data_IF_782433723771
#
_entry.id   IF_782433723771
#
_cell.length_a   1.000
_cell.length_b   1.000
_cell.length_c   1.000
_cell.angle_alpha   90.00
_cell.angle_beta   90.00
_cell.angle_gamma   90.00
#
_symmetry.space_group_name_H-M   'P 1'
#
loop_
_entity.id
_entity.type
_entity.pdbx_description
1 polymer ?
#
# COMPACT_ATOMS: atom_id res chain seq x y z
N UNK A 1 -20.55 -2.45 5.41
CA UNK A 1 -19.54 -2.92 4.93
C UNK A 1 -18.97 -2.85 6.13
N UNK A 2 -18.22 -4.21 6.95
CA UNK A 2 -17.70 -3.96 7.59
C UNK A 2 -16.61 -4.53 7.90
N UNK A 3 -15.76 -4.65 6.68
CA UNK A 3 -14.10 -5.28 6.61
C UNK A 3 -14.02 -5.12 4.70
N UNK A 4 -13.00 -4.58 4.90
CA UNK A 4 -12.12 -4.31 3.84
C UNK A 4 -10.55 -4.95 3.50
N UNK A 5 -10.36 -5.39 2.84
CA UNK A 5 -9.62 -6.13 2.59
C UNK A 5 -8.75 -5.89 0.65
N UNK A 6 -7.65 -5.15 1.12
CA UNK A 6 -6.82 -4.54 -0.57
C UNK A 6 -5.49 -4.82 0.05
N UNK A 7 -5.19 -6.00 -0.44
CA UNK A 7 -4.21 -6.96 -0.68
C UNK A 7 -3.48 -6.06 -2.22
N UNK A 8 -2.28 -5.54 -2.27
CA UNK A 8 -1.61 -5.68 -3.44
C UNK A 8 -2.48 -4.83 -4.51
N UNK A 9 -3.14 -4.08 -3.70
CA UNK A 9 -4.04 -3.29 -5.48
C UNK A 9 -4.25 -1.63 -5.10
N UNK A 10 -4.13 -0.91 -4.29
CA UNK A 10 -4.04 0.09 -3.88
C UNK A 10 -3.00 1.19 -4.33
N UNK A 11 -1.85 0.49 -4.52
CA UNK A 11 -0.65 1.47 -4.69
C UNK A 11 -0.41 1.30 -5.98
N UNK A 12 -1.38 1.08 -7.05
CA UNK A 12 -1.29 1.44 -8.20
C UNK A 12 -1.98 2.99 -8.77
N UNK A 13 -3.19 3.64 -8.08
CA UNK A 13 -3.57 4.80 -7.91
C UNK A 13 -2.90 5.95 -7.44
N UNK A 14 -3.20 7.09 -8.27
CA UNK A 14 -2.71 8.08 -8.40
C UNK A 14 -3.24 8.34 -6.85
N UNK A 15 -2.43 9.43 -6.38
CA UNK A 15 -2.28 9.88 -5.06
C UNK A 15 -4.13 10.73 -4.87
N UNK A 16 -4.72 11.00 -6.04
CA UNK A 16 -5.76 11.43 -6.21
C UNK A 16 -6.89 10.66 -5.97
N UNK A 17 -6.50 9.69 -6.86
CA UNK A 17 -7.51 8.61 -6.62
C UNK A 17 -7.74 7.50 -6.07
N UNK A 18 -6.72 7.51 -4.86
CA UNK A 18 -6.30 6.80 -3.45
C UNK A 18 -6.81 7.48 -2.47
N UNK A 19 -7.04 8.81 -2.45
CA UNK A 19 -7.71 9.48 -1.61
C UNK A 19 -9.02 9.39 -1.79
N UNK A 20 -9.94 9.43 -2.79
CA UNK A 20 -10.94 9.45 -3.00
C UNK A 20 -11.65 7.80 -2.58
N UNK A 21 -11.15 7.02 -3.29
CA UNK A 21 -11.23 5.67 -3.16
C UNK A 21 -10.92 5.40 -1.32
N UNK A 22 -10.21 5.76 -0.35
CA UNK A 22 -10.43 5.94 0.62
C UNK A 22 -11.46 6.28 1.30
N UNK A 23 -11.78 7.96 0.97
CA UNK A 23 -12.68 8.51 1.17
C UNK A 23 -14.03 7.91 1.24
N UNK A 24 -14.62 7.28 -0.04
CA UNK A 24 -15.49 6.44 -0.43
C UNK A 24 -15.92 4.94 0.37
N UNK A 25 -14.32 4.46 1.08
CA UNK A 25 -14.52 3.16 1.64
C UNK A 25 -15.01 3.55 3.01
N UNK A 26 -14.66 4.73 3.91
CA UNK A 26 -14.64 4.89 4.77
C UNK A 26 -16.59 5.89 4.57
N UNK A 27 -17.22 6.01 3.41
CA UNK A 27 -18.34 6.45 4.20
C UNK A 27 -19.42 5.14 4.10
N UNK A 28 -18.51 4.34 3.19
CA UNK A 28 -19.68 3.13 3.00
C UNK A 28 -19.23 1.89 4.01
N UNK A 29 -18.58 2.40 4.97
CA UNK A 29 -18.06 1.11 5.99
C UNK A 29 -19.26 1.55 7.66
N UNK A 30 -19.27 0.84 8.44
CA UNK A 30 -20.25 0.95 9.63
C UNK A 30 -19.20 0.99 10.46
N UNK A 31 -19.61 1.61 11.41
CA UNK A 31 -18.94 2.15 13.01
C UNK A 31 -18.70 0.95 12.87
N UNK A 32 -16.90 0.99 13.41
CA UNK A 32 -16.38 0.14 13.89
C UNK A 32 -15.63 -1.07 12.89
N UNK A 33 -16.39 -0.98 11.47
CA UNK A 33 -15.57 -1.85 9.93
C UNK A 33 -13.73 -1.43 10.36
N UNK A 34 -13.32 -2.70 10.00
CA UNK A 34 -12.15 -2.71 9.58
C UNK A 34 -11.51 -2.55 8.41
N UNK A 35 -10.57 -1.85 7.90
CA UNK A 35 -9.51 -2.09 6.69
C UNK A 35 -8.49 -2.61 7.17
N UNK A 36 -8.17 -3.66 6.09
CA UNK A 36 -6.77 -4.11 6.02
C UNK A 36 -6.09 -4.20 4.36
N UNK A 37 -4.95 -3.33 4.44
CA UNK A 37 -4.54 -2.94 2.93
C UNK A 37 -3.15 -3.57 3.06
N UNK A 38 -1.76 -3.34 1.74
CA UNK A 38 -0.96 -3.67 2.15
C UNK A 38 -0.38 -2.54 0.77
N UNK A 39 0.96 -1.80 0.88
CA UNK A 39 1.23 -0.88 0.64
C UNK A 39 2.70 -1.20 0.22
N UNK A 40 2.94 -0.57 -0.96
CA UNK A 40 4.38 -0.91 -1.50
C UNK A 40 5.57 -0.01 -0.70
N UNK A 41 6.43 -0.38 0.00
CA UNK A 41 7.45 0.14 0.59
C UNK A 41 8.24 0.71 -0.17
N UNK A 42 8.73 1.95 0.03
CA UNK A 42 9.97 2.70 -0.98
C UNK A 42 11.43 2.47 -0.04
N UNK A 43 11.07 0.71 0.78
CA UNK A 43 12.51 -0.08 1.00
C UNK A 43 12.57 -1.09 0.38
N UNK A 44 14.08 -1.50 0.74
CA UNK A 44 14.18 -3.03 0.00
C UNK A 44 13.57 -2.92 -1.59
N UNK A 45 13.76 -2.29 -1.93
CA UNK A 45 13.61 -1.91 -3.86
C UNK A 45 14.58 -2.41 -4.67
N UNK A 46 15.55 -3.14 -4.02
CA UNK A 46 16.68 -3.68 -5.16
C UNK A 46 16.31 -4.27 -6.59
N UNK A 47 15.53 -4.99 -6.97
CA UNK A 47 15.29 -5.86 -7.99
C UNK A 47 14.31 -5.23 -9.34
N UNK A 48 14.12 -4.14 -8.73
CA UNK A 48 12.89 -3.38 -9.90
C UNK A 48 14.06 -2.08 -10.26
N UNK A 49 13.92 -1.55 -11.87
CA UNK A 49 14.02 -0.25 -12.23
C UNK A 49 12.75 0.42 -11.39
N UNK A 50 13.41 1.63 -10.85
CA UNK A 50 12.03 2.53 -10.45
C UNK A 50 12.47 4.24 -11.79
N UNK A 51 11.63 4.65 -12.43
CA UNK A 51 11.66 5.78 -13.04
C UNK A 51 11.15 6.90 -12.30
N UNK A 52 11.43 8.20 -12.51
CA UNK A 52 11.21 9.85 -11.77
C UNK A 52 9.87 9.77 -11.57
N UNK A 53 9.54 10.71 -10.20
CA UNK A 53 8.24 10.75 -9.66
C UNK A 53 7.38 11.42 -10.69
N UNK A 54 6.55 10.52 -10.86
CA UNK A 54 5.30 11.62 -12.01
C UNK A 54 4.33 12.71 -10.97
N UNK A 55 4.09 13.80 -11.55
CA UNK A 55 3.40 15.02 -10.57
C UNK A 55 1.91 13.90 -10.15
N UNK A 56 1.39 12.82 -10.56
CA UNK A 56 0.26 11.94 -10.29
C UNK A 56 0.86 11.02 -8.62
N UNK A 57 2.21 11.45 -8.60
CA UNK A 57 2.68 10.56 -7.39
C UNK A 57 2.89 8.92 -7.75
N UNK A 58 3.15 8.63 -8.98
CA UNK A 58 3.39 7.44 -9.36
C UNK A 58 4.73 7.53 -10.11
N UNK A 59 5.39 6.25 -9.75
CA UNK A 59 6.41 6.08 -10.85
C UNK A 59 6.76 4.88 -11.58
N UNK A 60 7.04 4.81 -12.38
CA UNK A 60 6.93 3.89 -13.86
C UNK A 60 7.92 2.58 -12.85
N UNK A 61 7.65 1.24 -12.95
CA UNK A 61 8.66 0.53 -12.48
C UNK A 61 8.64 -0.46 -13.52
N UNK A 62 10.05 -1.02 -14.22
CA UNK A 62 10.42 -1.73 -14.80
C UNK A 62 10.71 -3.50 -14.08
N UNK A 63 10.19 -4.29 -13.97
CA UNK A 63 9.85 -5.26 -13.36
C UNK A 63 11.06 -6.32 -13.50
N UNK A 64 11.72 -7.48 -12.43
CA UNK A 64 12.69 -8.08 -13.13
C UNK A 64 11.75 -9.31 -14.10
N UNK A 65 12.73 -9.48 -15.04
CA UNK A 65 11.91 -10.62 -16.43
C UNK A 65 11.40 -11.67 -15.71
N UNK A 66 11.65 -12.76 -14.52
CA UNK A 66 11.42 -13.70 -13.48
C UNK A 66 10.44 -13.20 -12.35
N UNK A 67 10.03 -11.87 -12.30
CA UNK A 67 9.54 -11.17 -11.05
C UNK A 67 7.34 -10.75 -11.54
N UNK A 68 6.90 -10.50 -10.78
CA UNK A 68 5.52 -10.71 -11.19
C UNK A 68 4.85 -9.18 -11.84
N UNK A 69 6.36 -7.91 -11.68
CA UNK A 69 5.83 -7.11 -12.63
C UNK A 69 7.12 -6.68 -13.80
N UNK A 70 6.57 -8.09 -14.49
CA UNK A 70 7.76 -8.56 -15.90
C UNK A 70 6.91 -7.62 -16.93
N UNK A 71 7.52 -6.13 -17.37
CA UNK A 71 6.75 -4.81 -17.97
C UNK A 71 6.98 -3.85 -17.31
N UNK A 72 6.17 -2.98 -17.83
CA UNK A 72 6.17 -1.58 -16.87
C UNK A 72 4.81 -1.69 -16.10
N UNK A 73 4.67 -0.97 -14.95
CA UNK A 73 3.83 -0.93 -14.47
C UNK A 73 3.77 0.72 -13.61
N UNK A 74 2.84 1.23 -13.40
CA UNK A 74 2.83 2.37 -12.57
C UNK A 74 2.50 2.43 -11.04
N UNK A 75 3.50 2.86 -10.40
CA UNK A 75 3.46 2.56 -8.59
C UNK A 75 3.88 3.52 -7.92
N UNK A 76 2.72 3.67 -6.77
CA UNK A 76 3.00 5.03 -5.81
C UNK A 76 3.61 3.97 -4.62
N UNK A 77 4.83 4.22 -4.27
CA UNK A 77 5.56 4.07 -3.05
C UNK A 77 5.06 4.71 -1.87
N UNK A 78 5.36 4.00 -0.67
CA UNK A 78 5.12 4.45 0.71
C UNK A 78 6.49 4.93 1.14
N UNK A 79 6.71 5.65 1.84
CA UNK A 79 7.93 6.70 2.76
C UNK A 79 8.49 5.81 3.44
N UNK A 80 6.95 5.75 4.34
CA UNK A 80 6.89 5.44 6.13
C UNK A 80 5.90 5.37 6.71
N UNK A 81 5.65 4.69 8.04
CA UNK A 81 4.75 4.71 8.77
C UNK A 81 3.80 6.03 8.92
N UNK A 82 4.68 6.88 9.20
CA UNK A 82 3.85 8.28 9.28
C UNK A 82 2.31 8.40 8.02
N UNK A 83 3.12 8.58 7.02
CA UNK A 83 2.57 8.64 5.31
C UNK A 83 2.12 7.64 5.12
N UNK A 84 2.01 6.69 5.92
CA UNK A 84 1.15 5.52 5.99
C UNK A 84 -0.17 5.98 6.33
N UNK A 85 -0.24 6.42 7.55
CA UNK A 85 -1.39 6.64 8.64
C UNK A 85 -1.90 8.07 7.45
N UNK A 86 -1.16 8.80 7.10
CA UNK A 86 -1.85 9.87 6.84
C UNK A 86 -2.57 9.58 5.29
N UNK A 87 -2.15 8.68 4.46
CA UNK A 87 -2.63 8.28 3.67
C UNK A 87 -3.96 7.40 3.55
N UNK A 88 -4.08 7.10 5.07
CA UNK A 88 -5.27 6.31 5.17
C UNK A 88 -6.74 6.92 6.22
N UNK A 89 -6.33 8.24 6.53
CA UNK A 89 -6.94 9.21 7.07
C UNK A 89 -8.47 9.10 6.21
N UNK A 90 -9.56 9.05 6.61
CA UNK A 90 -10.17 9.56 7.93
C UNK A 90 -9.90 8.02 8.93
N UNK A 91 -9.61 6.77 8.08
CA UNK A 91 -9.61 5.92 9.29
C UNK A 91 -8.54 6.29 10.48
N UNK A 92 -8.53 5.30 11.23
CA UNK A 92 -7.83 5.50 12.33
C UNK A 92 -6.91 3.78 12.29
N UNK A 93 -5.82 4.26 12.75
CA UNK A 93 -4.72 3.19 13.13
C UNK A 93 -5.17 2.15 13.86
N UNK A 94 -5.76 0.83 13.43
CA UNK A 94 -6.08 -0.46 14.86
C UNK A 94 -4.73 -1.15 14.92
N UNK A 95 -4.28 -1.29 15.80
CA UNK A 95 -2.91 -2.22 16.08
C UNK A 95 -4.02 -3.65 17.20
N UNK A 96 -3.93 -4.78 16.69
CA UNK A 96 -4.25 -5.82 17.28
C UNK A 96 -3.37 -6.37 18.60
N UNK A 97 -3.99 -6.43 19.76
CA UNK A 97 -2.88 -6.81 21.06
C UNK A 97 -1.80 -7.77 20.47
N UNK A 98 -2.35 -8.40 19.48
CA UNK A 98 -1.08 -9.30 19.19
C UNK A 98 -0.07 -9.09 18.18
N UNK A 99 -0.12 -7.55 17.67
CA UNK A 99 0.62 -7.36 16.25
C UNK A 99 1.93 -6.43 17.15
N UNK A 100 2.90 -6.20 16.07
CA UNK A 100 3.83 -5.40 16.76
C UNK A 100 3.42 -3.83 15.61
N UNK A 101 4.29 -2.89 15.44
CA UNK A 101 4.30 -1.91 14.72
C UNK A 101 4.13 -2.33 13.52
N UNK A 102 3.37 -1.57 12.64
CA UNK A 102 3.64 -1.41 11.17
C UNK A 102 4.63 -2.33 10.30
N UNK A 103 5.33 -3.11 10.83
CA UNK A 103 6.14 -4.09 10.01
C UNK A 103 6.16 -4.18 9.08
N UNK A 104 7.47 -4.09 8.20
CA UNK A 104 7.42 -3.66 6.81
C UNK A 104 7.63 -5.95 6.18
N UNK A 105 6.38 -5.74 5.71
CA UNK A 105 6.96 -7.65 5.54
C UNK A 105 7.25 -8.25 3.72
N UNK A 106 7.88 -9.20 3.79
CA UNK A 106 8.26 -9.28 2.53
C UNK A 106 7.17 -10.82 2.19
N UNK A 107 6.11 -10.22 1.37
CA UNK A 107 5.12 -10.80 1.01
C UNK A 107 5.47 -12.34 0.45
N UNK A 108 6.95 -12.09 -0.48
CA UNK A 108 7.00 -13.08 -1.59
C UNK A 108 8.31 -13.69 -1.16
N UNK A 109 8.76 -14.46 -0.65
CA UNK A 109 10.06 -15.49 -0.27
C UNK A 109 10.75 -16.19 -1.75
N UNK A 110 10.83 -15.23 -2.54
CA UNK A 110 12.06 -15.34 -3.72
C UNK A 110 12.57 -14.17 -4.27
N UNK A 111 13.16 -14.53 -5.25
CA UNK A 111 14.00 -13.65 -6.48
C UNK A 111 13.00 -12.50 -6.80
N UNK A 112 12.99 -11.32 -6.55
CA UNK A 112 12.19 -10.22 -7.21
C UNK A 112 10.85 -10.16 -6.20
N UNK A 113 11.16 -11.01 -4.96
CA UNK A 113 10.55 -10.25 -4.03
C UNK A 113 10.14 -8.95 -3.23
N UNK A 114 9.18 -8.44 -2.63
CA UNK A 114 9.74 -6.48 -2.41
C UNK A 114 9.29 -6.50 -0.93
N UNK A 115 9.13 -5.90 -0.42
CA UNK A 115 8.53 -4.98 0.61
C UNK A 115 7.57 -4.32 1.20
N UNK A 116 5.98 -4.65 1.57
CA UNK A 116 5.12 -4.12 1.81
C UNK A 116 5.14 -3.56 3.06
N UNK A 117 4.41 -2.47 3.25
CA UNK A 117 3.74 -2.09 4.66
C UNK A 117 2.30 -2.32 4.86
N UNK A 118 2.20 -2.86 5.93
CA UNK A 118 0.62 -3.31 6.08
C UNK A 118 0.21 -2.46 7.10
N UNK A 119 -1.45 -2.35 6.73
CA UNK A 119 -2.30 -1.49 6.83
C UNK A 119 -3.11 -1.87 7.86
N UNK A 120 -3.74 -1.44 8.90
CA UNK A 120 -4.57 -2.06 9.92
C UNK A 120 -5.43 -0.95 10.54
N UNK A 121 -6.96 -0.34 10.16
CA UNK A 121 -7.50 1.02 10.52
C UNK A 121 -8.60 0.65 10.75
N UNK A 122 -9.48 1.49 11.18
CA UNK A 122 -11.03 1.18 11.89
C UNK A 122 -11.41 2.87 11.71
N UNK A 123 -12.96 2.36 11.54
CA UNK A 123 -13.84 3.69 11.14
C UNK A 123 -14.24 3.75 13.22
#
# INVERSE_FOLDING_TARGET
MDFIFANQSLYYLTKQAFKEAVQEFYELCNEGAIIFATMMSDKGYSMYERGELMDNSLREVKGCPSGRLSGSSYIRFTKDIEELKEDFKPFKPFKPLFWGDYELINLYNFEGSVEHFIYIGQK
#
